data_IF_704074285809
#
_entry.id   IF_704074285809
#
_cell.length_a   1.000
_cell.length_b   1.000
_cell.length_c   1.000
_cell.angle_alpha   90.00
_cell.angle_beta   90.00
_cell.angle_gamma   90.00
#
_symmetry.space_group_name_H-M   'P 1'
#
loop_
_entity.id
_entity.type
_entity.pdbx_description
1 polymer ?
#
# COMPACT_ATOMS: atom_id res chain seq x y z
N UNK A 1 25.09 19.32 -9.82
CA UNK A 1 24.40 18.33 -10.62
C UNK A 1 23.04 18.56 -10.39
N UNK A 2 22.29 18.89 -10.92
CA UNK A 2 20.69 19.15 -10.83
C UNK A 2 20.39 17.73 -11.14
N UNK A 3 19.79 17.44 -9.97
CA UNK A 3 18.79 16.13 -9.71
C UNK A 3 18.05 16.46 -11.11
N UNK A 4 17.79 15.08 -11.91
CA UNK A 4 16.67 14.43 -12.96
C UNK A 4 15.44 14.75 -12.14
N UNK A 5 14.66 15.56 -12.73
CA UNK A 5 13.21 15.19 -12.05
C UNK A 5 12.63 13.93 -12.23
N UNK A 6 11.91 13.10 -10.88
CA UNK A 6 11.70 11.57 -10.79
C UNK A 6 10.74 11.78 -12.41
N UNK A 7 10.47 10.61 -12.95
CA UNK A 7 9.56 9.82 -14.10
C UNK A 7 8.72 8.76 -13.35
N UNK A 8 8.34 8.89 -12.23
CA UNK A 8 7.10 8.30 -11.25
C UNK A 8 7.69 8.54 -10.09
N UNK A 9 6.88 8.05 -8.84
CA UNK A 9 7.08 8.16 -7.40
C UNK A 9 6.09 7.51 -6.39
N UNK A 10 6.34 6.99 -5.49
CA UNK A 10 5.94 5.68 -4.36
C UNK A 10 5.79 6.77 -2.99
N UNK A 11 4.83 7.07 -2.68
CA UNK A 11 4.59 8.12 -1.52
C UNK A 11 4.47 6.99 -0.47
N UNK A 12 4.93 6.68 1.28
CA UNK A 12 4.58 6.30 2.01
C UNK A 12 4.13 6.48 2.86
N UNK A 13 3.20 6.25 3.45
CA UNK A 13 2.08 7.33 4.72
C UNK A 13 2.00 6.47 5.85
N UNK A 14 2.68 6.48 6.88
CA UNK A 14 2.73 6.11 8.24
C UNK A 14 1.77 5.88 8.84
N UNK A 15 1.27 4.92 9.67
CA UNK A 15 0.38 4.93 11.06
C UNK A 15 -0.12 6.32 11.26
N UNK A 16 -0.94 6.24 12.64
CA UNK A 16 -1.22 7.67 13.51
C UNK A 16 -2.15 6.65 14.30
N UNK A 17 -2.47 8.20 14.98
CA UNK A 17 -3.77 7.94 16.12
C UNK A 17 -5.20 8.32 15.25
N UNK A 18 -6.55 8.24 15.83
CA UNK A 18 -7.33 8.63 15.49
C UNK A 18 -7.43 10.09 15.67
N UNK A 19 -7.01 10.54 17.52
CA UNK A 19 -6.66 12.00 17.77
C UNK A 19 -4.99 12.36 18.05
N UNK A 20 -4.76 13.44 17.91
CA UNK A 20 -3.32 13.71 17.96
C UNK A 20 -2.94 14.88 17.54
N UNK A 21 -2.92 16.15 18.46
CA UNK A 21 -2.48 17.49 17.69
C UNK A 21 -1.04 17.59 17.72
N UNK A 22 -0.05 17.11 18.68
CA UNK A 22 1.20 17.00 18.66
C UNK A 22 1.93 16.43 17.42
N UNK A 23 2.85 17.50 17.08
CA UNK A 23 3.38 16.35 15.72
C UNK A 23 4.44 14.99 16.70
N UNK A 24 4.32 14.45 15.63
CA UNK A 24 5.13 13.08 15.78
C UNK A 24 6.70 13.13 15.87
N UNK A 25 6.29 11.62 16.96
CA UNK A 25 7.63 12.15 17.56
C UNK A 25 8.73 11.71 16.62
N UNK A 26 10.32 12.31 17.37
CA UNK A 26 10.80 12.67 16.66
C UNK A 26 11.88 10.95 16.55
N UNK A 27 12.52 10.42 15.56
CA UNK A 27 13.97 9.26 15.14
C UNK A 27 12.65 8.10 15.96
N UNK A 28 13.41 7.38 16.89
CA UNK A 28 12.78 5.72 17.18
C UNK A 28 11.80 5.78 18.29
N UNK A 29 11.18 7.40 18.43
CA UNK A 29 10.50 7.15 19.90
C UNK A 29 9.08 7.29 18.41
N UNK A 30 9.23 7.54 17.12
CA UNK A 30 8.04 7.46 15.99
C UNK A 30 7.81 5.96 15.67
N UNK A 31 6.86 5.01 16.35
CA UNK A 31 6.86 3.90 16.50
C UNK A 31 5.85 3.42 15.17
N UNK A 32 5.19 4.00 14.64
CA UNK A 32 4.23 4.26 13.39
C UNK A 32 4.82 4.54 12.45
N UNK A 33 6.22 5.43 12.23
CA UNK A 33 6.72 5.84 11.27
C UNK A 33 8.09 4.96 11.02
N UNK A 34 8.68 4.32 12.33
CA UNK A 34 9.36 2.62 12.32
C UNK A 34 9.22 1.71 11.61
N UNK A 35 7.56 1.11 11.78
CA UNK A 35 7.16 0.20 11.47
C UNK A 35 7.25 0.22 9.64
N UNK A 36 6.99 1.10 9.07
CA UNK A 36 7.02 1.69 7.29
C UNK A 36 8.73 1.73 7.17
N UNK A 37 9.92 1.35 8.10
CA UNK A 37 11.22 1.26 7.42
C UNK A 37 11.32 0.62 6.75
N UNK A 38 10.92 -1.00 7.29
CA UNK A 38 11.58 -1.94 6.74
C UNK A 38 10.45 -2.08 4.90
N UNK A 39 9.60 -2.13 4.96
CA UNK A 39 8.41 -1.71 4.18
C UNK A 39 9.28 -0.65 3.19
N UNK A 40 9.33 0.27 3.28
CA UNK A 40 10.12 1.60 2.72
C UNK A 40 11.80 0.85 1.80
N UNK A 41 12.82 0.44 2.61
CA UNK A 41 13.80 -0.63 1.81
C UNK A 41 13.33 -1.37 1.05
N UNK A 42 12.30 -1.98 1.22
CA UNK A 42 11.15 -3.55 0.11
C UNK A 42 11.41 -2.20 -0.72
N UNK A 43 10.38 -1.60 -1.41
CA UNK A 43 10.06 -1.06 -1.98
C UNK A 43 11.38 0.01 -2.99
N UNK A 44 12.18 0.53 -1.77
CA UNK A 44 13.07 1.05 -2.64
C UNK A 44 14.20 0.67 -3.29
N UNK A 45 14.56 -0.91 -2.58
CA UNK A 45 15.16 -1.81 -3.28
C UNK A 45 14.65 -2.54 -4.90
N UNK A 46 13.11 -2.78 -4.79
CA UNK A 46 12.57 -2.94 -5.53
C UNK A 46 12.51 -2.46 -7.37
N UNK A 47 12.80 -0.93 -6.88
CA UNK A 47 12.72 -0.18 -7.84
C UNK A 47 13.78 0.33 -7.88
N UNK A 48 15.04 0.37 -7.59
CA UNK A 48 16.37 0.15 -7.64
C UNK A 48 16.71 0.60 -8.98
N UNK A 49 16.26 -0.37 -10.33
CA UNK A 49 16.91 -1.17 -11.11
C UNK A 49 16.37 0.17 -12.25
N UNK A 50 15.50 0.99 -11.83
CA UNK A 50 14.99 2.35 -12.41
C UNK A 50 15.18 3.65 -11.35
N UNK A 51 15.81 4.11 -12.64
CA UNK A 51 16.46 5.44 -11.30
C UNK A 51 15.43 6.62 -12.23
N UNK A 52 14.54 6.15 -12.44
CA UNK A 52 13.43 7.55 -12.75
C UNK A 52 12.38 7.78 -11.33
N UNK A 53 12.46 6.34 -10.53
CA UNK A 53 11.32 5.97 -9.31
C UNK A 53 11.90 6.84 -7.95
N UNK A 54 11.08 7.76 -7.47
CA UNK A 54 10.94 8.25 -6.25
C UNK A 54 10.71 7.88 -5.46
N UNK A 55 11.09 7.30 -4.36
CA UNK A 55 10.58 6.39 -2.58
C UNK A 55 10.60 7.66 -1.78
N UNK A 56 9.12 8.19 -1.56
CA UNK A 56 9.55 9.54 -0.81
C UNK A 56 8.49 9.02 0.61
N UNK A 57 8.71 9.08 1.76
CA UNK A 57 7.55 9.32 2.98
C UNK A 57 7.65 10.38 3.28
N UNK A 58 6.02 10.65 3.31
CA UNK A 58 5.38 11.70 4.10
C UNK A 58 5.75 12.02 5.41
N UNK A 59 5.66 13.39 5.48
CA UNK A 59 6.18 13.86 6.98
C UNK A 59 4.88 14.67 7.23
N UNK A 60 4.29 14.01 8.44
CA UNK A 60 2.85 14.51 8.87
C UNK A 60 3.30 15.58 10.06
N UNK A 61 2.22 16.74 10.24
CA UNK A 61 2.11 17.96 10.68
C UNK A 61 1.65 17.45 12.67
N UNK A 62 1.23 16.61 12.48
CA UNK A 62 -0.40 16.22 13.53
C UNK A 62 0.36 14.37 13.16
N UNK A 63 0.06 13.73 14.98
CA UNK A 63 0.08 12.46 14.51
C UNK A 63 -1.19 11.77 14.82
N UNK A 64 -2.25 12.42 14.58
CA UNK A 64 -3.26 12.21 14.12
C UNK A 64 -4.63 12.45 13.54
N UNK A 65 -5.40 11.88 12.64
CA UNK A 65 -6.29 12.52 11.91
C UNK A 65 -7.20 13.20 11.97
N UNK A 66 -7.31 13.53 13.63
CA UNK A 66 -8.37 14.55 13.97
C UNK A 66 -9.45 15.06 13.20
N UNK A 67 -10.31 14.11 13.12
CA UNK A 67 -11.98 14.18 13.03
C UNK A 67 -11.76 15.06 11.37
N UNK A 68 -12.66 15.94 11.34
CA UNK A 68 -12.60 16.70 9.87
C UNK A 68 -11.58 17.36 9.36
N UNK A 69 -10.69 17.53 10.18
CA UNK A 69 -9.12 18.08 9.97
C UNK A 69 -8.06 17.71 8.99
N UNK A 70 -8.38 16.10 9.36
CA UNK A 70 -7.83 15.02 8.44
C UNK A 70 -6.57 15.44 8.02
N UNK A 71 -5.55 15.73 8.92
CA UNK A 71 -4.56 16.44 8.45
C UNK A 71 -3.10 15.53 7.81
N UNK A 72 -3.35 14.35 8.49
CA UNK A 72 -2.61 13.46 7.09
C UNK A 72 -2.41 12.96 5.74
N UNK A 73 -4.24 13.79 5.06
CA UNK A 73 -4.60 13.89 4.07
C UNK A 73 -4.11 15.21 3.41
N UNK A 74 -3.91 15.95 4.39
CA UNK A 74 -3.69 17.69 4.15
C UNK A 74 -1.78 17.38 4.01
N UNK A 75 -1.26 16.86 4.80
CA UNK A 75 -0.23 16.80 4.62
C UNK A 75 0.52 15.59 3.10
N UNK A 76 -0.63 15.10 2.57
CA UNK A 76 -0.18 14.18 1.44
C UNK A 76 -0.45 14.77 -0.02
N UNK A 77 -1.44 15.47 0.20
CA UNK A 77 -1.49 16.22 -0.84
C UNK A 77 -0.90 17.36 -0.82
N UNK A 78 -0.06 17.93 0.51
CA UNK A 78 1.27 18.72 -0.26
C UNK A 78 2.01 18.35 -0.78
N UNK A 79 2.54 17.42 -0.69
CA UNK A 79 3.47 16.66 -0.92
C UNK A 79 3.45 15.84 -2.60
N UNK A 80 1.86 15.68 -3.13
CA UNK A 80 1.54 15.59 -4.20
C UNK A 80 1.77 16.73 -5.01
N UNK A 81 1.46 17.92 -4.61
CA UNK A 81 1.36 19.52 -5.46
C UNK A 81 2.59 19.49 -6.00
N UNK A 82 3.79 19.67 -4.09
CA UNK A 82 5.00 19.63 -4.49
C UNK A 82 5.77 18.69 -5.74
N UNK A 83 5.06 17.74 -6.02
CA UNK A 83 5.91 16.59 -7.19
C UNK A 83 5.05 17.15 -8.62
N UNK A 84 3.90 17.36 -8.70
CA UNK A 84 3.69 18.05 -9.30
C UNK A 84 4.02 19.13 -10.23
N UNK A 85 4.13 20.21 -9.19
CA UNK A 85 5.27 21.67 -9.77
C UNK A 85 6.72 21.36 -9.93
N UNK A 86 7.67 20.31 -9.24
CA UNK A 86 8.99 20.03 -9.76
C UNK A 86 8.80 19.29 -11.13
N UNK A 87 8.26 18.06 -11.27
CA UNK A 87 8.25 17.05 -12.29
C UNK A 87 7.29 16.39 -13.32
N UNK A 88 5.64 17.46 -13.04
CA UNK A 88 4.67 17.66 -13.90
C UNK A 88 3.88 16.27 -13.41
N UNK A 89 2.92 15.81 -14.68
CA UNK A 89 2.28 15.16 -14.31
C UNK A 89 2.88 13.62 -14.16
N UNK A 90 3.33 13.23 -13.16
CA UNK A 90 3.92 11.44 -13.15
C UNK A 90 3.41 10.91 -12.28
N UNK A 91 3.18 9.47 -12.84
CA UNK A 91 2.31 8.54 -12.05
C UNK A 91 2.74 8.35 -10.32
N UNK A 92 1.86 8.79 -9.72
CA UNK A 92 2.23 7.82 -8.27
C UNK A 92 1.44 6.76 -7.77
N UNK A 93 2.14 5.98 -6.72
CA UNK A 93 1.44 5.19 -6.35
C UNK A 93 1.82 5.53 -4.90
N UNK A 94 0.71 5.31 -3.57
CA UNK A 94 0.34 5.53 -2.48
C UNK A 94 0.48 4.53 -1.65
N UNK A 95 1.34 4.74 -1.08
CA UNK A 95 1.54 3.33 0.36
C UNK A 95 1.27 3.53 1.23
N UNK A 96 0.60 2.69 2.26
CA UNK A 96 -0.07 3.65 3.43
C UNK A 96 -0.71 1.95 4.30
N UNK A 97 -0.20 2.96 5.86
CA UNK A 97 -0.42 1.83 7.07
C UNK A 97 -1.35 2.66 7.82
N UNK A 98 -2.41 1.73 7.76
CA UNK A 98 -3.43 2.18 8.93
C UNK A 98 -4.16 3.33 8.55
N UNK A 99 -3.87 4.25 9.28
CA UNK A 99 -4.45 5.68 9.44
C UNK A 99 -3.52 6.42 7.95
N UNK A 100 -2.23 6.11 7.51
CA UNK A 100 -1.55 6.43 6.51
C UNK A 100 -2.50 5.88 5.15
N UNK A 101 -3.05 4.61 5.41
CA UNK A 101 -3.50 4.03 4.49
C UNK A 101 -4.55 4.68 4.22
N UNK A 102 -6.01 5.09 4.86
CA UNK A 102 -6.93 6.19 5.24
C UNK A 102 -6.53 7.19 4.08
N UNK A 103 -5.28 7.90 4.64
CA UNK A 103 -4.99 9.33 3.96
C UNK A 103 -5.09 8.62 2.77
N UNK A 104 -4.04 8.11 2.20
CA UNK A 104 -4.19 7.54 1.13
C UNK A 104 -4.94 7.00 0.13
N UNK A 105 -6.10 6.23 0.52
CA UNK A 105 -7.45 6.49 -0.19
C UNK A 105 -7.93 7.77 -0.42
N UNK A 106 -7.85 8.59 0.58
CA UNK A 106 -8.75 9.88 0.79
C UNK A 106 -8.02 11.08 -0.60
N UNK A 107 -6.69 10.59 -0.56
CA UNK A 107 -5.46 11.97 -1.65
C UNK A 107 -6.19 10.75 -2.78
N UNK A 108 -6.47 9.66 -3.15
CA UNK A 108 -6.40 9.13 -4.39
C UNK A 108 -6.80 9.56 -5.68
N UNK A 109 -7.75 11.07 -5.34
CA UNK A 109 -8.39 12.07 -6.25
C UNK A 109 -7.81 12.78 -6.69
N UNK A 110 -6.30 13.02 -6.61
CA UNK A 110 -5.32 13.96 -6.96
C UNK A 110 -4.80 13.53 -8.10
N UNK A 111 -4.50 13.82 -9.26
CA UNK A 111 -4.41 13.89 -10.90
C UNK A 111 -3.23 12.83 -11.13
N UNK A 112 -2.11 13.15 -10.09
CA UNK A 112 -0.70 12.34 -10.16
C UNK A 112 -0.95 11.40 -9.28
N UNK A 113 -1.98 10.73 -8.69
CA UNK A 113 -2.52 9.17 -7.99
C UNK A 113 -3.12 8.27 -8.92
N UNK A 114 -2.09 6.94 -9.32
CA UNK A 114 -3.00 6.14 -10.17
C UNK A 114 -3.10 4.78 -9.45
N UNK A 115 -2.50 4.50 -8.83
CA UNK A 115 -2.74 3.47 -7.86
C UNK A 115 -2.02 3.74 -6.37
N UNK A 116 -3.23 2.47 -5.25
CA UNK A 116 -2.88 2.66 -3.71
C UNK A 116 -2.92 1.25 -3.34
N UNK A 117 -2.03 1.35 -2.35
CA UNK A 117 -1.82 0.08 -1.90
C UNK A 117 -2.03 -0.10 -0.39
N UNK A 118 -2.99 -0.19 0.54
CA UNK A 118 -3.37 0.11 1.97
C UNK A 118 -3.21 -1.17 2.46
N UNK A 119 -1.92 -1.27 4.03
CA UNK A 119 -1.45 -2.25 4.64
C UNK A 119 -2.07 -1.66 5.55
N UNK A 120 -3.24 -2.69 6.38
CA UNK A 120 -4.22 -2.87 7.85
C UNK A 120 -5.04 -1.50 7.67
N UNK A 121 -5.75 -1.48 6.30
CA UNK A 121 -6.08 0.07 6.64
C UNK A 121 -7.49 0.02 7.80
N UNK A 122 -7.38 1.49 7.72
CA UNK A 122 -8.19 2.32 8.79
C UNK A 122 -9.14 2.65 8.09
N UNK A 123 -10.49 1.86 8.13
CA UNK A 123 -11.59 2.25 6.61
C UNK A 123 -12.84 2.30 7.80
N UNK A 124 -13.18 3.53 8.38
CA UNK A 124 -14.08 3.77 9.09
C UNK A 124 -15.59 3.67 7.83
N UNK A 125 -17.09 3.65 8.50
CA UNK A 125 -17.97 3.07 7.74
C UNK A 125 -18.34 4.99 7.12
N UNK A 126 -18.55 5.39 6.03
CA UNK A 126 -18.98 6.23 5.32
C UNK A 126 -18.01 6.97 5.03
N UNK A 127 -16.53 6.83 4.97
CA UNK A 127 -15.29 6.95 4.42
C UNK A 127 -15.77 6.79 2.73
N UNK A 128 -15.47 7.95 1.83
CA UNK A 128 -15.70 8.62 0.46
C UNK A 128 -15.10 7.01 -0.31
N UNK A 129 -15.48 6.98 -1.43
CA UNK A 129 -15.31 6.19 -2.19
C UNK A 129 -14.79 6.73 -3.82
N UNK A 130 -15.93 7.92 -3.72
CA UNK A 130 -15.91 8.74 -5.40
C UNK A 130 -14.56 9.17 -5.91
N UNK A 131 -13.65 9.41 -5.20
CA UNK A 131 -12.03 9.64 -5.45
C UNK A 131 -11.21 8.70 -6.05
N UNK A 132 -11.77 7.39 -5.73
CA UNK A 132 -11.28 5.82 -6.46
C UNK A 132 -11.63 5.27 -7.65
N UNK A 133 -12.37 6.02 -8.24
CA UNK A 133 -12.68 5.82 -9.81
C UNK A 133 -11.33 6.10 -10.36
N UNK A 134 -11.29 4.83 -11.72
CA UNK A 134 -10.89 4.71 -12.52
C UNK A 134 -9.17 4.76 -11.63
N UNK A 135 -9.08 4.37 -10.47
CA UNK A 135 -7.89 4.00 -9.85
C UNK A 135 -7.80 2.45 -9.06
N UNK A 136 -6.17 1.94 -9.18
CA UNK A 136 -5.81 0.51 -9.02
C UNK A 136 -5.92 0.60 -7.18
N UNK A 137 -6.44 -0.08 -6.73
CA UNK A 137 -6.46 -0.01 -5.04
C UNK A 137 -6.36 -1.44 -4.56
N UNK A 138 -5.46 -1.82 -3.91
CA UNK A 138 -4.55 -3.05 -3.30
C UNK A 138 -4.88 -2.95 -2.04
N UNK A 139 -5.82 -3.72 -1.22
CA UNK A 139 -5.63 -3.41 0.10
C UNK A 139 -5.29 -5.05 0.56
N UNK A 140 -3.96 -5.19 1.70
CA UNK A 140 -3.83 -5.64 2.70
C UNK A 140 -4.12 -6.20 3.63
N UNK A 141 -5.23 -7.44 4.34
CA UNK A 141 -5.15 -7.22 5.86
C UNK A 141 -5.14 -8.44 6.39
N UNK A 142 -4.59 -8.19 7.60
CA UNK A 142 -4.77 -9.03 8.26
C UNK A 142 -6.13 -9.94 8.92
N UNK A 143 -6.57 -11.60 8.99
CA UNK A 143 -7.47 -12.14 9.39
C UNK A 143 -7.57 -11.52 11.37
N UNK A 144 -6.54 -11.50 11.68
CA UNK A 144 -6.62 -11.52 13.13
C UNK A 144 -6.15 -9.76 13.74
N UNK A 145 -6.44 -9.02 12.58
CA UNK A 145 -6.06 -7.75 13.00
C UNK A 145 -7.07 -7.38 13.89
N UNK A 146 -6.71 -6.75 15.68
CA UNK A 146 -7.62 -6.27 16.58
C UNK A 146 -7.74 -4.50 16.27
N UNK A 147 -7.17 -4.54 15.77
CA UNK A 147 -7.13 -2.60 15.67
C UNK A 147 -8.44 -2.35 14.70
N UNK A 148 -8.03 -2.59 13.60
CA UNK A 148 -9.02 -2.19 12.19
C UNK A 148 -9.60 -3.41 12.01
N UNK A 149 -10.82 -3.33 11.28
CA UNK A 149 -11.78 -4.35 11.08
C UNK A 149 -11.19 -4.71 9.52
N UNK A 150 -11.15 -6.05 9.53
CA UNK A 150 -10.56 -6.71 7.77
C UNK A 150 -12.31 -6.36 7.26
N UNK A 151 -13.01 -6.26 7.95
CA UNK A 151 -14.53 -6.67 6.81
C UNK A 151 -14.85 -5.07 6.68
N UNK A 152 -14.36 -4.16 7.37
CA UNK A 152 -14.53 -2.46 6.47
C UNK A 152 -13.41 -2.10 5.66
N UNK A 153 -12.78 -3.48 5.64
CA UNK A 153 -11.36 -2.72 3.89
C UNK A 153 -12.18 -3.85 2.62
N UNK A 154 -13.03 -5.15 2.89
CA UNK A 154 -13.81 -5.75 2.16
C UNK A 154 -14.96 -5.00 2.03
N UNK A 155 -15.44 -4.37 2.76
CA UNK A 155 -16.71 -3.22 2.32
C UNK A 155 -15.86 -2.02 1.31
N UNK A 156 -15.20 -1.72 1.78
CA UNK A 156 -14.45 -0.48 1.18
C UNK A 156 -13.93 -1.03 -0.38
N UNK A 157 -13.41 -2.05 -0.41
CA UNK A 157 -13.01 -2.35 -1.92
C UNK A 157 -14.22 -2.58 -2.60
N UNK A 158 -15.10 -3.14 -2.06
CA UNK A 158 -16.85 -3.74 -3.16
C UNK A 158 -17.86 -1.92 -3.33
N UNK A 159 -17.53 -1.45 -2.22
CA UNK A 159 -18.08 0.21 -2.39
C UNK A 159 -17.27 0.91 -3.55
N UNK A 160 -15.63 0.93 -3.60
CA UNK A 160 -15.06 1.29 -4.23
C UNK A 160 -14.65 0.78 -6.00
N UNK A 161 -15.04 -0.32 -6.24
CA UNK A 161 -15.52 -1.28 -7.28
C UNK A 161 -16.86 -1.19 -7.81
N UNK A 162 -17.98 -0.66 -7.20
CA UNK A 162 -19.15 -0.32 -7.66
C UNK A 162 -18.49 1.18 -7.88
N UNK A 163 -18.13 2.04 -7.19
CA UNK A 163 -17.64 3.27 -8.02
C UNK A 163 -16.95 3.40 -8.86
N UNK A 164 -16.26 2.45 -9.81
CA UNK A 164 -15.57 2.66 -10.68
C UNK A 164 -13.96 2.52 -10.59
N UNK A 165 -13.41 1.71 -9.77
CA UNK A 165 -11.95 1.31 -8.95
C UNK A 165 -11.80 0.02 -9.61
N UNK A 166 -10.99 -0.10 -10.32
CA UNK A 166 -9.99 -1.51 -9.86
C UNK A 166 -9.57 -2.36 -8.52
N UNK A 167 -10.39 -2.91 -7.69
CA UNK A 167 -9.94 -3.54 -6.33
C UNK A 167 -9.58 -4.52 -6.04
N UNK A 168 -8.53 -5.04 -4.89
CA UNK A 168 -8.23 -6.46 -4.69
C UNK A 168 -7.96 -6.11 -3.56
N UNK A 169 -8.41 -7.00 -2.32
CA UNK A 169 -8.23 -7.60 -0.98
C UNK A 169 -7.48 -8.49 -0.95
N UNK A 170 -6.15 -8.51 -0.45
CA UNK A 170 -5.68 -9.94 0.09
C UNK A 170 -5.04 -9.64 1.49
N UNK A 171 -6.16 -11.19 1.97
CA UNK A 171 -6.02 -11.35 3.61
C UNK A 171 -4.27 -12.26 3.53
N UNK A 172 -4.02 -11.87 5.14
CA UNK A 172 -2.75 -11.95 5.17
C UNK A 172 -3.21 -13.40 6.57
N UNK A 173 -3.58 -14.41 6.61
CA UNK A 173 -3.92 -15.18 7.80
C UNK A 173 -2.79 -15.66 8.62
N UNK A 174 -2.76 -15.16 9.86
CA UNK A 174 -2.11 -15.57 11.06
C UNK A 174 -1.37 -14.42 11.21
N UNK A 175 -1.53 -13.04 10.69
CA UNK A 175 -0.80 -11.94 10.95
C UNK A 175 -1.24 -10.79 11.88
N UNK A 176 -0.69 -9.84 12.36
CA UNK A 176 -1.49 -8.76 13.60
C UNK A 176 -1.51 -7.19 12.12
N UNK A 177 -2.17 -6.59 13.50
CA UNK A 177 -1.77 -5.01 12.93
C UNK A 177 -0.96 -4.51 12.43
N UNK A 178 0.06 -4.35 13.20
CA UNK A 178 2.02 -4.35 13.74
C UNK A 178 2.25 -4.85 12.14
N UNK A 179 1.91 -5.88 11.24
CA UNK A 179 2.68 -6.33 10.53
C UNK A 179 3.98 -7.00 11.38
N UNK A 180 3.85 -7.33 11.68
CA UNK A 180 5.52 -8.07 12.91
C UNK A 180 5.39 -9.57 12.58
N UNK A 181 4.18 -9.88 12.70
CA UNK A 181 3.63 -11.20 12.72
C UNK A 181 3.38 -11.83 10.67
N UNK A 182 4.55 -12.38 10.14
CA UNK A 182 4.69 -12.75 8.29
C UNK A 182 5.05 -11.55 8.38
N UNK A 183 6.12 -10.63 8.83
CA UNK A 183 6.59 -9.17 8.01
C UNK A 183 7.05 -9.66 6.97
N UNK A 184 7.80 -10.91 6.44
CA UNK A 184 8.41 -10.85 5.31
C UNK A 184 7.12 -10.80 4.15
N UNK A 185 5.85 -11.62 4.08
CA UNK A 185 5.07 -11.48 3.46
C UNK A 185 4.02 -10.43 3.27
N UNK A 186 4.50 -9.46 4.12
CA UNK A 186 3.73 -7.79 3.77
C UNK A 186 4.99 -7.17 3.42
N UNK A 187 6.20 -7.12 3.52
CA UNK A 187 7.11 -6.44 2.76
C UNK A 187 7.09 -7.61 1.39
N UNK A 188 7.24 -8.26 1.34
CA UNK A 188 7.23 -9.02 0.06
C UNK A 188 6.01 -8.78 -0.95
N UNK A 189 4.84 -8.93 -0.57
CA UNK A 189 3.70 -8.40 -1.60
C UNK A 189 3.92 -6.67 -1.73
N UNK A 190 4.25 -5.70 -0.50
CA UNK A 190 4.22 -4.58 -0.71
C UNK A 190 5.44 -3.98 -2.16
N UNK A 191 6.26 -4.75 -2.27
CA UNK A 191 7.40 -4.57 -3.13
C UNK A 191 6.49 -4.90 -4.18
N UNK A 192 6.04 -6.41 -4.61
CA UNK A 192 5.20 -6.76 -5.51
C UNK A 192 4.14 -5.91 -6.36
N UNK A 193 3.51 -5.20 -5.30
CA UNK A 193 2.83 -4.51 -5.76
C UNK A 193 3.00 -3.05 -6.09
N UNK A 194 3.46 -2.79 -5.59
CA UNK A 194 4.00 -1.27 -5.75
C UNK A 194 5.05 -1.40 -7.08
N UNK A 195 6.24 -2.29 -7.71
CA UNK A 195 6.55 -2.44 -9.20
C UNK A 195 5.40 -3.26 -10.00
N UNK A 196 4.72 -3.48 -9.66
CA UNK A 196 3.70 -3.86 -11.04
C UNK A 196 2.67 -2.59 -11.06
N UNK A 197 2.18 -1.78 -9.94
CA UNK A 197 1.56 -1.24 -10.36
C UNK A 197 1.93 0.33 -10.83
N UNK A 198 3.11 0.27 -10.71
CA UNK A 198 4.40 1.08 -11.68
C UNK A 198 4.78 0.64 -12.93
N UNK A 199 3.82 -0.54 -12.96
CA UNK A 199 4.57 -0.97 -14.77
C UNK A 199 5.70 -1.44 -14.93
N UNK A 200 6.55 -1.83 -13.86
CA UNK A 200 7.76 -2.21 -14.24
C UNK A 200 8.13 -3.58 -14.29
N UNK A 201 6.91 -4.05 -13.25
CA UNK A 201 6.76 -6.02 -13.49
C UNK A 201 5.11 -6.25 -13.46
N UNK A 202 4.82 -7.48 -13.89
CA UNK A 202 3.48 -7.53 -14.20
C UNK A 202 2.87 -7.72 -12.86
N UNK A 203 2.13 -7.17 -13.07
CA UNK A 203 1.10 -6.97 -11.51
C UNK A 203 0.82 -8.73 -11.42
N UNK A 204 0.22 -9.62 -10.44
CA UNK A 204 0.24 -11.09 -10.17
C UNK A 204 -1.58 -11.35 -11.00
N UNK A 205 -1.24 -12.23 -11.33
CA UNK A 205 -2.41 -12.85 -12.24
C UNK A 205 -3.59 -12.47 -11.14
N UNK A 206 -3.69 -13.52 -10.33
CA UNK A 206 -4.82 -13.03 -9.20
C UNK A 206 -5.42 -11.77 -9.10
N UNK A 207 -4.35 -11.08 -8.84
CA UNK A 207 -4.55 -9.64 -8.50
C UNK A 207 -5.08 -8.95 -9.54
N UNK A 208 -4.72 -8.95 -11.12
CA UNK A 208 -5.31 -8.46 -12.43
C UNK A 208 -6.30 -9.42 -12.63
N UNK A 209 -7.14 -10.77 -11.99
CA UNK A 209 -8.04 -11.04 -12.04
C UNK A 209 -9.55 -10.57 -11.47
N UNK A 210 -8.74 -10.09 -10.19
CA UNK A 210 -9.66 -9.63 -9.36
C UNK A 210 -9.92 -8.16 -9.39
N UNK A 211 -9.26 -7.03 -10.30
CA UNK A 211 -9.31 -5.92 -11.27
C UNK A 211 -10.48 -6.05 -12.68
N UNK A 212 -10.29 -7.47 -13.02
CA UNK A 212 -11.15 -7.51 -14.14
C UNK A 212 -12.57 -7.70 -13.45
N UNK A 213 -12.83 -8.16 -12.10
CA UNK A 213 -14.31 -8.25 -11.94
C UNK A 213 -15.16 -7.01 -12.18
N UNK A 214 -16.51 -6.72 -12.49
CA UNK A 214 -17.76 -6.54 -12.63
C UNK A 214 -18.09 -5.47 -11.56
N UNK A 215 -18.48 -4.18 -11.45
CA UNK A 215 -18.60 -3.31 -10.55
C UNK A 215 -19.90 -4.41 -9.50
N UNK A 216 -20.94 -4.88 -9.92
CA UNK A 216 -21.36 -5.63 -9.16
C UNK A 216 -21.02 -6.95 -8.60
N UNK A 217 -19.78 -7.38 -8.83
CA UNK A 217 -19.29 -8.98 -8.47
C UNK A 217 -19.47 -8.42 -6.49
N UNK A 218 -19.27 -9.72 -6.30
CA UNK A 218 -19.57 -10.31 -4.12
C UNK A 218 -17.99 -9.78 -3.78
N UNK A 219 -18.10 -8.70 -2.55
CA UNK A 219 -17.17 -8.49 -1.97
C UNK A 219 -15.50 -9.84 -1.95
N UNK A 220 -16.46 -11.18 -1.41
CA UNK A 220 -16.02 -12.36 -1.38
C UNK A 220 -15.36 -12.55 -2.79
N UNK A 221 -15.22 -12.07 -3.95
CA UNK A 221 -14.53 -12.43 -5.15
C UNK A 221 -13.56 -11.80 -5.29
N UNK A 222 -13.42 -10.44 -5.33
CA UNK A 222 -12.06 -9.47 -5.11
C UNK A 222 -11.23 -10.07 -3.79
N UNK A 223 -11.51 -10.95 -3.10
CA UNK A 223 -10.78 -11.10 -1.59
C UNK A 223 -10.00 -12.24 -1.98
N UNK A 224 -8.70 -12.37 -1.87
CA UNK A 224 -7.92 -13.33 -2.12
C UNK A 224 -7.05 -14.04 -0.72
N UNK A 225 -6.53 -14.95 -1.02
CA UNK A 225 -5.98 -15.67 0.56
C UNK A 225 -4.25 -15.03 0.31
N UNK A 226 -2.99 -14.55 0.61
CA UNK A 226 -2.05 -14.89 0.58
C UNK A 226 -1.41 -16.11 0.27
N UNK A 227 -2.05 -17.34 1.05
CA UNK A 227 -2.03 -18.75 0.52
C UNK A 227 -1.98 -18.88 -0.83
N UNK A 228 -3.24 -18.35 -1.84
CA UNK A 228 -3.50 -18.16 -2.80
C UNK A 228 -2.68 -17.79 -3.81
N UNK A 229 -2.32 -16.89 -3.21
CA UNK A 229 -1.42 -15.56 -4.31
C UNK A 229 -0.20 -16.81 -4.98
N UNK A 230 0.40 -17.37 -4.31
CA UNK A 230 1.70 -18.45 -4.48
C UNK A 230 1.76 -19.12 -5.18
N UNK A 231 0.19 -20.03 -5.32
CA UNK A 231 0.11 -21.31 -5.89
C UNK A 231 0.10 -21.06 -7.75
N UNK A 232 1.06 -20.25 -8.66
CA UNK A 232 1.25 -20.44 -9.26
C UNK A 232 3.25 -20.21 -9.22
N UNK A 233 3.82 -19.94 -8.35
CA UNK A 233 5.36 -20.10 -8.48
C UNK A 233 5.81 -21.69 -8.11
N UNK A 234 7.10 -21.49 -9.13
CA UNK A 234 7.21 -22.93 -9.17
C UNK A 234 8.10 -22.78 -7.63
N UNK A 235 8.09 -24.10 -7.18
CA UNK A 235 8.27 -24.20 -5.89
C UNK A 235 10.48 -24.31 -5.91
N UNK A 236 11.16 -23.30 -5.20
CA UNK A 236 12.43 -23.14 -4.98
C UNK A 236 12.72 -24.74 -4.97
N UNK A 237 13.82 -24.45 -6.52
CA UNK A 237 14.41 -25.88 -6.59
C UNK A 237 15.48 -26.02 -5.24
N UNK A 238 15.02 -27.07 -4.05
CA UNK A 238 15.90 -27.23 -3.22
C UNK A 238 17.76 -27.48 -3.88
N UNK A 239 18.62 -26.98 -3.92
CA UNK A 239 19.85 -27.46 -3.92
C UNK A 239 19.91 -28.71 -3.50
N UNK A 240 20.52 -29.83 -4.04
CA UNK A 240 20.45 -31.72 -3.51
C UNK A 240 22.58 -30.76 -3.09
N UNK A 241 22.49 -31.19 -2.08
CA UNK A 241 23.93 -31.32 -1.24
C UNK A 241 24.38 -32.64 -1.84
N UNK A 242 25.47 -32.47 -3.28
CA UNK A 242 26.27 -33.76 -3.39
C UNK A 242 26.81 -34.03 -2.39
N UNK A 243 25.91 -35.18 -2.01
CA UNK A 243 27.01 -36.50 -0.93
C UNK A 243 27.74 -36.69 -1.57
N UNK A 244 29.21 -36.22 -1.61
CA UNK A 244 30.84 -37.06 -2.03
C UNK A 244 30.92 -38.48 -1.61
N UNK A 245 30.53 -39.11 -2.19
CA UNK A 245 31.09 -40.78 -1.75
C UNK A 245 33.17 -40.39 -1.92
N UNK A 246 33.39 -40.34 -0.60
CA UNK A 246 34.66 -40.95 -0.61
C UNK A 246 34.66 -42.00 -0.46
N UNK A 247 35.57 -43.07 -1.61
CA UNK A 247 36.71 -44.46 -1.47
C UNK A 247 38.13 -43.90 -1.34
#
# INVERSE_FOLDING_TARGET
>A
VAERPPSAAVLILHGGYETGMAAPAPGAMNLPGLRMLPVSRVVARAVRGDSGVRVQRVRYTHRGWNGARKDPLHDALRVLDDLRREAGDIPVVLLGHSMGARAALHAAGHPLVRSVVGLAPWCPPGDPVTQLAGRDVVLLHSTRDRVTSPLASQSLTARARRAGARTCLVTIPGSDHAMIRRAPAWHHLAGLLVTGLLGLTPVPKRVEAAFGLPPGAAASEGTLSLDGLDAGAPAPRRCGAARGGRR
#
